data_IF_857067724600
#
_entry.id   IF_857067724600
#
_cell.length_a   1.000
_cell.length_b   1.000
_cell.length_c   1.000
_cell.angle_alpha   90.00
_cell.angle_beta   90.00
_cell.angle_gamma   90.00
#
_symmetry.space_group_name_H-M   'P 1'
#
loop_
_entity.id
_entity.type
_entity.pdbx_description
1 polymer ?
#
# COMPACT_ATOMS: atom_id res chain seq x y z
N UNK A 1 -10.55 -16.36 -6.73
CA UNK A 1 -9.59 -16.21 -7.35
C UNK A 1 -9.04 -14.75 -7.73
N UNK A 2 -8.65 -13.33 -6.64
CA UNK A 2 -8.67 -12.12 -7.35
C UNK A 2 -7.27 -11.78 -8.40
N UNK A 3 -7.01 -10.95 -9.00
CA UNK A 3 -5.66 -10.67 -9.19
C UNK A 3 -5.33 -9.95 -8.52
N UNK A 4 -3.87 -9.65 -8.50
CA UNK A 4 -3.08 -8.70 -7.98
C UNK A 4 -2.67 -7.36 -8.12
N UNK A 5 -3.13 -6.27 -7.58
CA UNK A 5 -3.25 -5.16 -7.89
C UNK A 5 -1.99 -4.37 -7.10
N UNK A 6 -1.81 -2.85 -7.93
CA UNK A 6 -1.05 -1.82 -6.55
C UNK A 6 -2.13 -0.92 -7.34
N UNK A 7 -1.96 -0.05 -5.90
CA UNK A 7 -2.86 1.25 -5.64
C UNK A 7 -1.90 2.32 -5.22
N UNK A 8 -1.92 3.19 -5.68
CA UNK A 8 -1.17 4.29 -5.79
C UNK A 8 -2.07 5.70 -5.57
N UNK A 9 -2.26 5.97 -4.15
CA UNK A 9 -2.91 7.12 -4.06
C UNK A 9 -2.18 8.02 -2.94
N UNK A 10 -2.80 9.37 -3.10
CA UNK A 10 -2.39 10.37 -1.88
C UNK A 10 -3.99 11.18 -1.32
N UNK A 11 -4.02 11.65 -0.37
CA UNK A 11 -5.09 13.03 -0.45
C UNK A 11 -4.70 14.11 0.81
N UNK A 12 -5.19 15.33 0.05
CA UNK A 12 -4.97 16.01 1.05
C UNK A 12 -5.75 16.25 2.15
N UNK A 13 -5.86 16.34 3.20
CA UNK A 13 -6.80 16.47 4.42
C UNK A 13 -6.02 16.63 5.76
N UNK A 14 -6.87 17.39 6.06
CA UNK A 14 -6.26 17.66 7.93
C UNK A 14 -6.04 16.06 8.62
N UNK A 15 -5.77 15.83 9.09
CA UNK A 15 -5.40 14.63 9.85
C UNK A 15 -5.37 14.67 11.21
N UNK A 16 -6.45 14.97 12.25
CA UNK A 16 -6.01 15.05 13.58
C UNK A 16 -4.61 14.17 14.51
N UNK A 17 -5.03 13.23 14.27
CA UNK A 17 -4.13 12.40 15.07
C UNK A 17 -3.22 11.10 13.67
N UNK A 18 -2.59 11.72 13.61
CA UNK A 18 -1.52 10.78 12.49
C UNK A 18 -1.31 9.09 13.11
N UNK A 19 -0.42 9.70 14.09
CA UNK A 19 -0.13 8.61 14.76
C UNK A 19 -1.17 7.12 14.72
N UNK A 20 -2.99 8.43 15.76
CA UNK A 20 -4.12 6.57 15.34
C UNK A 20 -4.05 6.62 14.01
N UNK A 21 -3.95 7.06 13.26
CA UNK A 21 -4.37 6.64 11.58
C UNK A 21 -3.38 5.59 10.91
N UNK A 22 -2.23 5.80 11.83
CA UNK A 22 -0.63 4.84 11.36
C UNK A 22 -1.75 3.47 11.72
N UNK A 23 -1.70 3.15 13.67
CA UNK A 23 -2.12 2.55 14.11
C UNK A 23 -3.40 1.35 12.99
N UNK A 24 -4.21 2.26 12.53
CA UNK A 24 -5.68 1.52 11.82
C UNK A 24 -4.93 1.27 10.59
N UNK A 25 -4.19 2.01 9.66
CA UNK A 25 -4.04 1.58 8.37
C UNK A 25 -3.00 0.29 8.62
N UNK A 26 -2.18 0.72 9.54
CA UNK A 26 -1.01 -0.69 9.63
C UNK A 26 -1.96 -2.21 9.76
N UNK A 27 -3.39 -2.41 10.83
CA UNK A 27 -4.02 -2.96 11.48
C UNK A 27 -4.73 -3.51 9.81
N UNK A 28 -4.89 -2.55 9.78
CA UNK A 28 -6.20 -2.59 8.26
C UNK A 28 -5.11 -3.44 7.09
N UNK A 29 -4.39 -2.99 7.22
CA UNK A 29 -3.10 -3.65 6.01
C UNK A 29 -3.35 -4.88 5.83
N UNK A 30 -2.53 -5.27 6.92
CA UNK A 30 -2.55 -6.54 7.60
C UNK A 30 -3.61 -7.73 7.98
N UNK A 31 -4.78 -7.31 8.12
CA UNK A 31 -5.85 -7.90 8.35
C UNK A 31 -6.06 -8.45 6.66
N UNK A 32 -5.79 -7.80 5.44
CA UNK A 32 -6.19 -7.60 4.39
C UNK A 32 -5.27 -8.58 3.50
N UNK A 33 -3.93 -8.97 4.15
CA UNK A 33 -3.25 -9.25 3.84
C UNK A 33 -1.82 -8.24 2.12
N UNK A 34 -2.32 -7.11 2.88
CA UNK A 34 -1.89 -5.55 1.85
C UNK A 34 -0.50 -5.23 2.55
N UNK A 35 0.48 -5.45 1.66
CA UNK A 35 1.91 -4.70 1.63
C UNK A 35 2.08 -3.67 0.56
N UNK A 36 2.88 -2.79 1.29
CA UNK A 36 3.84 -1.52 0.60
C UNK A 36 3.93 -0.30 2.13
N UNK A 37 3.80 0.79 1.04
CA UNK A 37 4.51 1.87 1.87
C UNK A 37 3.23 2.75 1.98
N UNK A 38 3.41 3.35 3.20
CA UNK A 38 2.05 4.23 3.55
C UNK A 38 2.80 5.41 4.62
N UNK A 39 2.67 6.63 4.58
CA UNK A 39 3.33 7.86 5.28
C UNK A 39 1.97 8.94 5.15
N UNK A 40 1.71 8.71 6.59
CA UNK A 40 0.58 9.60 7.02
C UNK A 40 1.60 11.25 7.18
N UNK A 41 0.86 12.43 7.65
CA UNK A 41 0.98 13.35 8.06
C UNK A 41 -0.26 13.94 8.64
N UNK A 42 -0.09 15.25 9.47
CA UNK A 42 -0.95 16.30 9.90
C UNK A 42 -2.28 16.72 8.71
N UNK A 43 -1.21 16.51 7.25
CA UNK A 43 -1.70 17.71 6.06
C UNK A 43 -2.32 16.66 5.16
N UNK A 44 -2.01 14.63 5.55
CA UNK A 44 -2.74 14.20 4.67
C UNK A 44 -2.03 12.55 4.47
N UNK A 45 -2.41 11.89 3.65
CA UNK A 45 -2.06 10.40 2.81
C UNK A 45 -1.29 10.29 1.77
N UNK A 46 -0.63 9.41 1.81
CA UNK A 46 0.29 9.37 0.70
C UNK A 46 1.03 7.73 0.73
N UNK A 47 0.37 6.53 -0.38
CA UNK A 47 0.52 5.28 0.04
C UNK A 47 0.52 4.71 -1.75
N UNK A 48 1.99 3.57 -1.48
CA UNK A 48 1.47 2.69 -2.30
C UNK A 48 1.27 0.78 -1.88
N UNK A 49 0.36 0.47 -2.17
CA UNK A 49 0.36 -0.53 -1.37
C UNK A 49 -0.21 -1.89 -2.47
N UNK A 50 0.18 -3.09 -2.29
CA UNK A 50 -0.55 -4.13 -3.14
C UNK A 50 -0.95 -5.41 -2.65
N UNK A 51 -1.62 -6.40 -3.23
CA UNK A 51 -2.36 -7.51 -3.29
C UNK A 51 -3.52 -7.73 -4.01
N UNK A 52 -4.12 -8.45 -3.19
CA UNK A 52 -5.35 -9.25 -4.53
C UNK A 52 -6.09 -7.79 -4.66
N UNK A 53 -6.93 -8.49 -5.67
CA UNK A 53 -7.36 -7.21 -5.99
C UNK A 53 -8.70 -6.64 -5.01
N UNK A 54 -9.51 -7.95 -4.12
CA UNK A 54 -10.74 -7.98 -3.34
C UNK A 54 -10.34 -7.38 -2.34
N UNK A 55 -8.67 -7.29 -1.81
CA UNK A 55 -8.08 -7.11 -0.71
C UNK A 55 -8.39 -5.35 -0.71
N UNK A 56 -7.76 -5.07 -1.94
CA UNK A 56 -7.29 -3.70 -2.41
C UNK A 56 -8.86 -2.58 -2.31
N UNK A 57 -9.92 -3.19 -2.70
CA UNK A 57 -11.33 -2.91 -2.51
C UNK A 57 -11.68 -2.69 -1.65
N UNK A 58 -11.50 -3.33 -0.59
CA UNK A 58 -11.97 -3.48 0.71
C UNK A 58 -11.45 -2.51 1.37
N UNK A 59 -9.65 -2.14 0.98
CA UNK A 59 -8.97 -0.75 1.65
C UNK A 59 -9.65 0.33 1.22
N UNK A 60 -9.51 0.36 0.51
CA UNK A 60 -10.17 1.88 -0.65
C UNK A 60 -11.50 1.96 0.63
N UNK A 61 -12.71 0.51 0.47
CA UNK A 61 -13.97 1.11 0.93
C UNK A 61 -13.68 1.67 2.00
N UNK A 62 -12.93 0.54 3.16
CA UNK A 62 -12.31 1.11 4.63
C UNK A 62 -12.06 2.85 4.79
N UNK A 63 -10.81 2.88 3.67
CA UNK A 63 -9.96 4.02 4.00
C UNK A 63 -11.33 4.98 4.06
N UNK A 64 -12.20 5.03 2.37
CA UNK A 64 -12.88 6.07 2.77
C UNK A 64 -13.95 6.37 3.39
N UNK A 65 -14.22 5.69 3.67
CA UNK A 65 -14.77 5.86 5.36
C UNK A 65 -15.09 6.86 6.28
N UNK A 66 -13.98 6.88 6.29
CA UNK A 66 -13.14 8.24 7.38
C UNK A 66 -12.96 9.66 6.68
N UNK A 67 -13.91 10.00 7.10
CA UNK A 67 -14.30 11.52 6.68
C UNK A 67 -13.00 12.40 5.70
N UNK A 68 -12.12 12.49 7.03
CA UNK A 68 -10.74 13.25 6.07
C UNK A 68 -10.77 12.41 4.85
N UNK A 69 -10.37 11.22 4.72
CA UNK A 69 -10.16 10.57 3.14
C UNK A 69 -11.04 9.91 2.63
N UNK A 70 -12.37 10.48 2.39
CA UNK A 70 -13.52 10.10 1.54
C UNK A 70 -13.25 10.57 0.50
N UNK A 71 -12.64 11.45 -0.07
CA UNK A 71 -11.63 12.14 -1.54
C UNK A 71 -10.39 11.24 -1.78
N UNK A 72 -10.14 10.48 -1.50
CA UNK A 72 -8.83 10.08 -2.05
C UNK A 72 -8.97 9.75 -3.41
N UNK A 73 -7.08 10.44 -3.99
CA UNK A 73 -7.33 10.16 -4.96
C UNK A 73 -6.43 8.97 -5.19
N UNK A 74 -7.06 8.14 -6.47
CA UNK A 74 -6.03 6.33 -6.30
C UNK A 74 -5.97 6.38 -7.92
N UNK A 75 -5.10 5.67 -8.25
CA UNK A 75 -4.65 4.88 -9.55
C UNK A 75 -4.45 3.71 -9.19
N UNK A 76 -4.96 2.50 -9.95
CA UNK A 76 -4.96 1.41 -10.04
C UNK A 76 -3.76 0.88 -10.91
N UNK A 77 -2.84 -0.19 -10.88
CA UNK A 77 -2.49 -0.70 -11.49
C UNK A 77 -2.11 -1.99 -11.48
N UNK A 78 -1.77 -2.92 -12.52
CA UNK A 78 -1.37 -4.10 -12.50
C UNK A 78 -0.27 -4.79 -11.29
N UNK A 79 -0.61 -5.74 -10.57
CA UNK A 79 0.59 -6.32 -9.80
C UNK A 79 1.08 -7.54 -10.26
N UNK A 80 2.25 -7.84 -9.38
CA UNK A 80 3.06 -9.40 -10.07
C UNK A 80 2.43 -10.39 -8.62
N UNK A 81 2.29 -10.15 -7.67
CA UNK A 81 1.79 -10.79 -6.71
C UNK A 81 2.83 -12.22 -6.34
N UNK A 82 3.78 -12.19 -6.93
CA UNK A 82 4.58 -13.49 -6.74
C UNK A 82 5.59 -13.20 -5.59
N UNK A 83 5.63 -14.51 -4.88
CA UNK A 83 6.50 -14.29 -3.60
C UNK A 83 7.99 -14.32 -3.52
N UNK A 84 8.72 -14.32 -3.03
CA UNK A 84 10.46 -14.04 -3.05
C UNK A 84 10.62 -15.61 -4.09
N UNK A 85 10.02 -16.80 -2.82
CA UNK A 85 10.44 -17.81 -2.89
C UNK A 85 10.41 -18.52 -4.52
N UNK A 86 8.64 -18.01 -5.14
CA UNK A 86 8.80 -18.95 -6.52
C UNK A 86 9.12 -17.68 -7.25
N UNK A 87 9.79 -16.84 -7.25
CA UNK A 87 10.68 -15.92 -7.77
C UNK A 87 11.95 -16.22 -8.14
N UNK A 88 12.34 -16.97 -6.75
CA UNK A 88 13.98 -17.56 -6.84
C UNK A 88 13.97 -18.52 -7.90
N UNK A 89 13.16 -19.47 -7.72
CA UNK A 89 12.86 -20.95 -8.49
C UNK A 89 12.81 -20.30 -9.92
N UNK A 90 11.86 -19.56 -10.45
CA UNK A 90 12.22 -19.31 -11.74
C UNK A 90 13.34 -18.67 -12.23
N UNK A 91 14.16 -18.02 -11.14
CA UNK A 91 15.04 -17.50 -12.20
C UNK A 91 16.16 -17.53 -11.40
N UNK A 92 16.51 -18.26 -10.77
CA UNK A 92 17.60 -19.04 -10.04
C UNK A 92 18.81 -18.31 -10.05
N UNK A 93 19.46 -18.00 -11.34
CA UNK A 93 20.38 -17.56 -11.80
C UNK A 93 20.59 -16.07 -11.43
N UNK A 94 19.98 -14.60 -11.34
CA UNK A 94 20.12 -13.77 -10.87
C UNK A 94 19.43 -13.91 -9.03
N UNK A 95 20.17 -13.69 -8.37
CA UNK A 95 19.49 -14.01 -6.99
C UNK A 95 19.48 -11.62 -6.30
N UNK A 96 20.21 -11.36 -7.48
CA UNK A 96 20.13 -9.43 -7.00
C UNK A 96 18.80 -8.69 -7.72
N UNK A 97 18.42 -9.48 -8.20
CA UNK A 97 16.86 -8.52 -9.00
C UNK A 97 15.58 -9.35 -9.20
N UNK A 98 16.09 -10.42 -10.23
CA UNK A 98 14.31 -10.81 -10.72
C UNK A 98 13.41 -11.15 -9.37
N UNK A 99 13.90 -11.81 -8.35
CA UNK A 99 12.87 -11.72 -7.17
C UNK A 99 11.99 -10.26 -6.21
N UNK A 100 13.29 -9.34 -6.77
CA UNK A 100 13.01 -8.18 -6.25
C UNK A 100 11.28 -7.44 -6.87
N UNK A 101 11.52 -7.97 -8.46
CA UNK A 101 11.19 -7.46 -9.63
C UNK A 101 9.57 -7.86 -9.33
N UNK A 102 9.58 -9.60 -8.94
CA UNK A 102 8.75 -10.18 -8.92
C UNK A 102 7.18 -9.65 -8.06
N UNK A 103 8.45 -9.39 -6.70
CA UNK A 103 7.46 -9.34 -5.90
C UNK A 103 6.86 -7.71 -5.55
N UNK A 104 5.88 -7.10 -5.93
CA UNK A 104 5.52 -5.83 -5.26
C UNK A 104 5.84 -5.11 -4.36
N UNK A 105 6.31 -5.67 -2.93
CA UNK A 105 6.26 -5.17 -2.04
C UNK A 105 7.10 -6.15 -1.30
N UNK A 106 8.17 -6.32 -0.76
CA UNK A 106 8.51 -7.36 0.34
C UNK A 106 8.08 -7.27 1.98
N UNK A 107 7.45 -6.14 2.17
CA UNK A 107 7.13 -6.01 3.63
C UNK A 107 5.86 -4.47 3.59
N UNK A 108 4.95 -4.63 4.53
CA UNK A 108 4.42 -3.31 4.95
C UNK A 108 5.28 -2.41 6.05
N UNK A 109 4.96 -1.17 5.71
CA UNK A 109 5.76 -0.23 5.85
C UNK A 109 4.66 1.10 6.02
N UNK A 110 4.06 1.28 7.17
CA UNK A 110 3.61 2.60 7.71
C UNK A 110 3.86 3.62 8.83
N UNK A 111 4.32 4.85 8.40
CA UNK A 111 4.84 5.69 8.81
C UNK A 111 4.38 7.06 8.90
N UNK A 112 4.52 7.64 10.25
CA UNK A 112 4.25 8.98 10.13
C UNK A 112 5.52 10.12 10.39
N UNK A 113 5.07 11.08 9.27
CA UNK A 113 6.11 12.17 8.69
C UNK A 113 5.58 13.60 8.84
N UNK A 114 6.45 14.55 9.59
CA UNK A 114 5.87 15.81 9.41
C UNK A 114 5.30 16.43 7.76
N UNK A 115 5.81 16.48 7.00
CA UNK A 115 5.32 16.43 5.93
C UNK A 115 5.26 15.66 5.34
N UNK A 116 3.79 15.40 4.27
CA UNK A 116 3.37 14.43 3.23
C UNK A 116 4.16 15.03 1.99
N UNK A 117 4.84 14.09 1.37
CA UNK A 117 6.04 13.93 0.20
C UNK A 117 4.76 13.49 -0.87
N UNK A 118 4.72 14.23 -1.40
CA UNK A 118 3.33 13.77 -2.87
C UNK A 118 4.53 13.11 -3.84
N UNK A 119 4.51 11.70 -4.71
CA UNK A 119 5.62 11.30 -5.72
C UNK A 119 4.24 11.81 -6.92
N UNK A 120 5.52 12.20 -7.71
CA UNK A 120 4.38 12.52 -9.33
C UNK A 120 4.00 11.61 -9.76
#
# INVERSE_FOLDING_TARGET
MSDPKILLYYAFAPIADPEAVRLWQTELCKSLGLRGRIIISKHGINGTVGGEQDACKQYLRRTRAYGPLSGLDVKWSAGTGFDPVEAETLHGIDRRAPWRRITDFPKLSVKVRDELVAFG
#
